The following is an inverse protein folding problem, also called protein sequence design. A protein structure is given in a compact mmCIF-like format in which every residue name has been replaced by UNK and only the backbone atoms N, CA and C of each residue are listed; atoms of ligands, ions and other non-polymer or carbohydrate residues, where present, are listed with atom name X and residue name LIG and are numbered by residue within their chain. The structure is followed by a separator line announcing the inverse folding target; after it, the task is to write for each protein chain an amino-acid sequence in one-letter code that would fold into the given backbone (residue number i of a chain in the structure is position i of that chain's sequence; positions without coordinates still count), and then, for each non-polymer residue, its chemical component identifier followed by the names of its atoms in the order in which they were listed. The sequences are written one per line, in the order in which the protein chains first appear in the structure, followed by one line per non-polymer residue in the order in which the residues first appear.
data_IF_755446948319
#
_entry.id   IF_755446948319
#
_cell.length_a   1.000
_cell.length_b   1.000
_cell.length_c   1.000
_cell.angle_alpha   90.00
_cell.angle_beta   90.00
_cell.angle_gamma   90.00
#
_symmetry.space_group_name_H-M   'P 1'
#
loop_
_entity.id
_entity.type
_entity.pdbx_description
1 polymer ?
#
# COMPACT_ATOMS: atom_id res chain seq x y z
N UNK A 1 89.15 1.54 3.36
CA UNK A 1 88.54 1.16 4.89
C UNK A 1 87.43 2.07 5.08
N UNK A 2 85.68 1.17 4.95
CA UNK A 2 84.80 1.27 4.64
C UNK A 2 84.06 2.94 5.60
N UNK A 3 83.56 3.41 4.50
CA UNK A 3 82.17 4.27 5.17
C UNK A 3 80.97 3.87 5.41
N UNK A 4 80.34 3.88 7.33
CA UNK A 4 79.30 3.52 7.00
C UNK A 4 78.05 4.27 6.58
N UNK A 5 77.12 3.93 6.20
CA UNK A 5 75.98 4.59 5.55
C UNK A 5 74.87 4.08 6.45
N UNK A 6 74.31 4.76 7.57
CA UNK A 6 73.50 4.11 8.42
C UNK A 6 72.19 4.14 7.49
N UNK A 7 71.32 2.85 7.57
CA UNK A 7 70.03 3.01 6.82
C UNK A 7 69.10 2.66 7.75
N UNK A 8 68.02 3.58 7.71
CA UNK A 8 66.89 3.13 8.64
C UNK A 8 66.01 2.02 8.53
N UNK A 9 65.96 0.75 8.73
CA UNK A 9 65.24 -0.21 9.11
C UNK A 9 63.47 0.66 9.12
N UNK A 10 62.83 0.25 8.36
CA UNK A 10 61.12 1.05 8.12
C UNK A 10 60.70 -0.20 8.68
N UNK A 11 60.48 -0.17 9.83
CA UNK A 11 59.52 -1.43 10.36
C UNK A 11 58.04 -1.27 9.94
N UNK A 12 57.44 -2.36 8.77
CA UNK A 12 56.66 -2.91 8.12
C UNK A 12 55.53 -3.06 9.44
N UNK A 13 54.49 -2.41 9.51
CA UNK A 13 53.04 -2.40 10.29
C UNK A 13 52.40 -3.13 9.23
N UNK A 14 52.35 -4.79 9.62
CA UNK A 14 51.19 -6.08 9.02
C UNK A 14 50.64 -5.51 9.32
N UNK A 15 49.29 -5.07 8.28
CA UNK A 15 48.04 -5.24 8.20
C UNK A 15 47.51 -6.69 8.39
N UNK A 16 47.37 -7.07 9.52
CA UNK A 16 46.90 -8.31 9.97
C UNK A 16 45.66 -7.65 9.25
N UNK A 17 44.65 -8.08 8.23
CA UNK A 17 43.33 -8.09 7.44
C UNK A 17 43.15 -9.28 8.92
N UNK A 18 41.96 -9.00 9.60
CA UNK A 18 41.04 -9.52 10.35
C UNK A 18 39.84 -9.97 9.06
N UNK A 19 40.22 -11.18 8.72
CA UNK A 19 38.98 -11.61 7.91
C UNK A 19 38.24 -11.77 8.95
N UNK A 20 36.99 -10.81 9.07
CA UNK A 20 35.82 -10.90 9.25
C UNK A 20 35.25 -12.28 8.76
N UNK A 21 35.06 -13.33 9.77
CA UNK A 21 34.27 -14.51 8.43
C UNK A 21 32.90 -13.85 8.65
N UNK A 22 32.11 -14.33 7.40
CA UNK A 22 31.26 -13.14 6.69
C UNK A 22 29.88 -14.29 7.06
N UNK A 23 30.05 -15.05 8.19
CA UNK A 23 28.91 -15.56 8.65
C UNK A 23 27.77 -14.94 8.58
N UNK A 24 26.56 -15.57 7.91
CA UNK A 24 25.23 -14.77 7.67
C UNK A 24 24.57 -15.38 9.05
N UNK A 25 24.28 -14.55 10.09
CA UNK A 25 23.59 -14.99 11.51
C UNK A 25 21.77 -14.75 10.91
N UNK A 26 21.89 -16.30 11.05
CA UNK A 26 19.94 -16.60 11.15
C UNK A 26 19.25 -16.56 12.16
N UNK A 27 18.54 -15.43 12.24
CA UNK A 27 17.65 -15.68 13.50
C UNK A 27 16.73 -16.65 13.96
N UNK A 28 16.41 -17.20 14.78
CA UNK A 28 15.47 -18.19 15.11
C UNK A 28 14.14 -18.16 14.63
N UNK A 29 13.41 -17.32 14.22
CA UNK A 29 12.39 -17.26 13.59
C UNK A 29 12.34 -17.22 11.59
N UNK A 30 13.77 -17.48 11.39
CA UNK A 30 14.27 -17.14 9.71
C UNK A 30 14.90 -18.60 9.90
N UNK A 31 15.05 -19.66 10.82
CA UNK A 31 15.22 -21.33 10.66
C UNK A 31 14.56 -21.85 10.68
N UNK A 32 13.78 -21.18 8.88
CA UNK A 32 11.93 -21.98 8.75
C UNK A 32 12.06 -22.72 7.28
N UNK A 33 12.15 -24.19 6.68
CA UNK A 33 11.56 -24.24 5.77
C UNK A 33 10.61 -24.75 5.51
N UNK A 34 9.91 -24.31 4.41
CA UNK A 34 8.17 -24.83 4.25
C UNK A 34 7.92 -25.56 2.71
N UNK A 35 7.56 -26.22 2.30
CA UNK A 35 6.82 -27.16 1.41
C UNK A 35 5.84 -26.99 0.78
N UNK A 36 5.00 -26.11 1.25
CA UNK A 36 3.85 -25.36 0.91
C UNK A 36 3.83 -24.57 0.84
N UNK A 37 2.16 -24.07 0.00
CA UNK A 37 1.82 -22.90 0.21
C UNK A 37 0.30 -22.92 0.64
N UNK A 38 0.34 -21.88 1.92
CA UNK A 38 -0.98 -22.34 2.38
C UNK A 38 -2.45 -21.78 1.09
N UNK A 39 -3.03 -22.54 1.53
CA UNK A 39 -4.32 -22.53 0.31
C UNK A 39 -4.03 -22.71 -1.28
N UNK A 40 -2.80 -23.34 -1.44
CA UNK A 40 -2.46 -23.74 -2.61
C UNK A 40 -3.41 -24.23 -3.48
N UNK A 41 -3.32 -25.30 -3.15
CA UNK A 41 -4.72 -25.96 -3.60
C UNK A 41 -6.11 -25.28 -4.17
N UNK A 42 -6.58 -24.34 -3.45
CA UNK A 42 -7.54 -22.88 -3.42
C UNK A 42 -7.39 -22.44 -5.00
N UNK A 43 -5.71 -22.01 -4.82
CA UNK A 43 -5.22 -20.85 -5.76
C UNK A 43 -5.23 -22.07 -7.11
N UNK A 44 -5.04 -22.98 -6.86
CA UNK A 44 -4.50 -23.82 -8.04
C UNK A 44 -6.22 -23.81 -8.80
N UNK A 45 -7.21 -24.20 -8.45
CA UNK A 45 -8.81 -23.78 -8.83
C UNK A 45 -8.83 -22.70 -9.09
N UNK A 46 -8.57 -21.51 -8.35
CA UNK A 46 -8.94 -20.50 -9.02
C UNK A 46 -8.38 -20.04 -10.50
N UNK A 47 -6.65 -20.48 -10.21
CA UNK A 47 -6.16 -20.29 -11.50
C UNK A 47 -6.67 -20.99 -12.60
N UNK A 48 -7.34 -22.30 -12.61
CA UNK A 48 -7.94 -23.17 -13.81
C UNK A 48 -9.10 -22.58 -13.99
N UNK A 49 -10.05 -21.96 -12.94
CA UNK A 49 -11.11 -21.45 -13.60
C UNK A 49 -10.47 -19.54 -14.39
N UNK A 50 -9.39 -19.26 -14.17
CA UNK A 50 -9.35 -17.67 -14.29
C UNK A 50 -9.71 -16.61 -13.85
N UNK A 51 -10.24 -17.07 -12.37
CA UNK A 51 -10.49 -15.78 -11.48
C UNK A 51 -9.41 -15.02 -11.59
N UNK A 52 -9.62 -13.83 -10.92
CA UNK A 52 -8.25 -12.68 -11.25
C UNK A 52 -7.75 -12.68 -12.70
N UNK A 53 -7.55 -13.12 -13.70
CA UNK A 53 -7.14 -12.90 -14.67
C UNK A 53 -6.96 -11.60 -15.16
N UNK A 54 -6.57 -10.73 -15.78
CA UNK A 54 -6.38 -9.65 -16.57
C UNK A 54 -5.44 -9.64 -17.33
N UNK A 55 -5.90 -9.71 -18.47
CA UNK A 55 -4.99 -9.54 -19.88
C UNK A 55 -4.74 -8.47 -20.50
N UNK A 56 -3.68 -7.42 -19.38
CA UNK A 56 -3.17 -6.12 -19.93
C UNK A 56 -1.75 -5.96 -19.52
N UNK A 57 -1.03 -4.71 -19.58
CA UNK A 57 0.33 -4.91 -19.55
C UNK A 57 0.89 -5.50 -20.09
N UNK A 58 0.89 -6.37 -21.23
CA UNK A 58 1.42 -7.11 -21.90
C UNK A 58 3.18 -6.96 -21.94
N UNK A 59 3.32 -5.98 -22.08
CA UNK A 59 4.75 -5.84 -22.62
C UNK A 59 5.79 -5.64 -21.26
N UNK A 60 5.07 -5.44 -20.03
CA UNK A 60 5.74 -5.43 -18.69
C UNK A 60 6.52 -6.36 -18.77
N UNK A 61 8.30 -5.44 -18.75
CA UNK A 61 9.11 -6.37 -18.09
C UNK A 61 9.11 -7.00 -16.57
N UNK A 62 10.08 -8.02 -16.12
CA UNK A 62 9.83 -8.27 -14.74
C UNK A 62 10.57 -7.81 -13.60
N UNK A 63 9.76 -7.19 -12.87
CA UNK A 63 10.97 -6.09 -12.16
C UNK A 63 10.36 -6.55 -10.99
N UNK A 64 10.55 -6.57 -9.66
CA UNK A 64 10.24 -6.54 -8.28
C UNK A 64 9.74 -5.87 -7.59
N UNK A 65 8.28 -5.78 -7.20
CA UNK A 65 8.87 -4.20 -6.02
C UNK A 65 8.99 -4.63 -4.42
N UNK A 66 8.49 -5.68 -4.56
CA UNK A 66 8.36 -6.02 -2.86
C UNK A 66 8.64 -7.91 -2.70
N UNK A 67 9.10 -8.22 -1.36
CA UNK A 67 8.94 -9.67 -1.13
C UNK A 67 8.55 -9.11 0.55
N UNK A 68 7.33 -10.17 0.75
CA UNK A 68 6.96 -10.05 2.41
C UNK A 68 6.55 -11.45 3.12
N UNK A 69 7.65 -11.86 4.14
CA UNK A 69 8.54 -12.65 4.95
C UNK A 69 6.59 -12.97 5.53
N UNK A 70 5.65 -13.81 5.48
CA UNK A 70 5.08 -14.46 6.44
C UNK A 70 5.52 -15.50 7.18
N UNK A 71 4.74 -15.99 8.00
CA UNK A 71 5.33 -16.96 9.24
C UNK A 71 5.69 -18.56 8.21
N UNK A 72 4.44 -18.99 7.25
CA UNK A 72 4.39 -19.69 6.35
C UNK A 72 4.91 -20.02 5.20
N UNK A 73 4.79 -19.12 4.75
CA UNK A 73 5.64 -18.71 3.57
C UNK A 73 5.79 -16.82 3.01
N UNK A 74 6.23 -17.15 1.64
CA UNK A 74 6.64 -15.38 1.24
C UNK A 74 5.92 -15.13 -0.29
N UNK A 75 5.08 -13.61 0.33
CA UNK A 75 4.69 -13.24 -1.27
C UNK A 75 5.31 -12.51 -1.66
N UNK A 76 5.75 -12.30 -3.13
CA UNK A 76 6.59 -11.13 -4.15
C UNK A 76 5.71 -10.69 -5.01
N UNK A 77 5.87 -9.32 -5.04
CA UNK A 77 5.15 -8.65 -5.42
C UNK A 77 5.91 -7.84 -6.97
N UNK A 78 5.27 -7.83 -7.87
CA UNK A 78 5.92 -7.78 -9.32
C UNK A 78 5.73 -6.88 -10.17
N UNK A 79 5.72 -6.43 -11.17
CA UNK A 79 5.04 -5.43 -12.19
C UNK A 79 4.15 -6.40 -13.12
N UNK A 80 4.08 -7.44 -13.01
CA UNK A 80 3.81 -8.46 -14.69
C UNK A 80 2.55 -8.74 -14.14
N UNK A 81 1.46 -8.63 -15.01
CA UNK A 81 0.03 -8.59 -14.67
C UNK A 81 -0.69 -9.82 -15.44
N UNK A 82 0.08 -10.18 -16.41
CA UNK A 82 -0.92 -11.02 -17.55
C UNK A 82 -0.40 -12.15 -17.74
N UNK A 83 0.59 -12.70 -16.58
CA UNK A 83 0.83 -14.15 -16.27
C UNK A 83 0.12 -15.01 -15.24
N UNK A 84 -0.83 -14.34 -14.82
CA UNK A 84 -1.58 -15.09 -13.99
C UNK A 84 -1.64 -16.93 -14.43
N UNK A 85 -1.32 -18.16 -13.36
CA UNK A 85 -1.53 -19.37 -13.60
C UNK A 85 0.01 -19.99 -15.14
N UNK A 86 0.64 -18.64 -15.17
CA UNK A 86 1.84 -19.41 -15.49
C UNK A 86 3.21 -19.55 -14.60
N UNK A 87 4.27 -20.36 -14.97
CA UNK A 87 5.18 -20.94 -13.91
C UNK A 87 6.52 -19.76 -13.48
N UNK A 88 6.95 -19.68 -12.27
CA UNK A 88 7.50 -18.88 -11.44
C UNK A 88 8.43 -19.49 -10.87
N UNK A 89 9.70 -19.02 -10.67
CA UNK A 89 10.25 -19.49 -9.91
C UNK A 89 11.17 -18.94 -8.48
N UNK A 90 10.61 -18.92 -7.55
CA UNK A 90 11.42 -18.62 -6.62
C UNK A 90 13.39 -19.02 -5.72
N UNK A 91 13.54 -17.88 -6.38
CA UNK A 91 15.09 -18.03 -6.47
C UNK A 91 15.50 -17.07 -4.83
N UNK A 92 16.46 -17.97 -4.09
CA UNK A 92 16.55 -17.51 -2.72
C UNK A 92 17.84 -16.74 -2.11
N UNK A 93 18.65 -16.25 -1.49
CA UNK A 93 19.44 -15.35 -0.81
C UNK A 93 19.71 -15.27 0.05
N UNK A 94 20.90 -15.27 0.45
CA UNK A 94 21.51 -15.02 1.93
C UNK A 94 21.33 -13.67 2.32
N UNK A 95 22.16 -13.22 3.77
CA UNK A 95 22.51 -11.82 3.90
C UNK A 95 23.85 -11.14 2.76
N UNK A 96 24.61 -12.00 2.38
CA UNK A 96 25.56 -11.62 1.34
C UNK A 96 24.79 -11.33 -0.19
N UNK A 97 23.86 -11.92 -0.50
CA UNK A 97 23.00 -11.36 -1.29
C UNK A 97 23.42 -12.71 -2.18
N UNK A 98 24.25 -13.84 -1.88
CA UNK A 98 24.39 -15.34 -2.68
C UNK A 98 23.41 -16.31 -2.45
N UNK A 99 23.24 -16.55 -3.61
CA UNK A 99 22.29 -17.58 -3.90
C UNK A 99 22.36 -19.05 -2.99
N UNK A 100 21.08 -19.34 -1.96
CA UNK A 100 21.46 -20.40 -1.18
C UNK A 100 20.66 -21.73 -2.42
N UNK A 101 22.15 -22.74 -2.07
CA UNK A 101 22.10 -23.95 -2.92
C UNK A 101 20.49 -24.84 -2.58
N UNK A 102 20.29 -25.16 -4.45
CA UNK A 102 18.78 -26.01 -4.04
C UNK A 102 18.12 -26.02 -2.69
N UNK A 103 17.75 -24.50 -3.31
CA UNK A 103 17.09 -24.14 -2.56
C UNK A 103 15.34 -23.19 -3.47
N UNK A 104 15.58 -23.56 -4.89
CA UNK A 104 14.77 -22.92 -5.70
C UNK A 104 13.18 -23.46 -5.49
N UNK A 105 12.24 -22.89 -5.55
CA UNK A 105 10.82 -23.20 -5.24
C UNK A 105 9.84 -23.12 -7.02
N UNK A 106 9.39 -24.13 -7.48
CA UNK A 106 8.67 -23.94 -8.65
C UNK A 106 6.90 -23.32 -8.24
N UNK A 107 6.61 -22.46 -8.41
CA UNK A 107 5.21 -21.39 -8.12
C UNK A 107 4.80 -21.17 -9.10
N UNK A 108 3.86 -20.18 -9.32
CA UNK A 108 2.76 -19.70 -10.42
C UNK A 108 2.11 -18.32 -10.04
N UNK A 109 2.35 -17.16 -10.87
CA UNK A 109 1.65 -16.30 -10.54
C UNK A 109 -0.01 -16.39 -10.12
N UNK A 110 -0.11 -16.03 -8.95
CA UNK A 110 -1.21 -15.70 -8.68
C UNK A 110 -1.59 -14.63 -7.52
N UNK A 111 -2.46 -13.92 -7.21
CA UNK A 111 -3.09 -13.26 -8.54
C UNK A 111 -2.62 -12.25 -9.04
N UNK A 112 -2.75 -12.35 -10.66
CA UNK A 112 -2.35 -11.51 -11.62
C UNK A 112 -0.49 -11.36 -11.13
N UNK A 113 0.15 -10.50 -10.83
CA UNK A 113 1.00 -10.06 -10.23
C UNK A 113 2.02 -10.48 -9.28
N UNK A 114 1.24 -11.46 -8.15
CA UNK A 114 2.11 -12.34 -7.05
C UNK A 114 2.97 -13.32 -7.51
N UNK A 115 3.47 -13.86 -6.84
CA UNK A 115 4.11 -15.22 -6.72
C UNK A 115 4.22 -15.29 -5.46
N UNK A 116 3.71 -16.56 -4.92
CA UNK A 116 3.37 -17.18 -3.21
C UNK A 116 5.14 -18.38 -3.60
N UNK A 117 6.01 -18.15 -2.51
CA UNK A 117 6.81 -18.44 -2.42
C UNK A 117 7.27 -19.03 -0.69
N UNK A 118 7.52 -20.38 -0.86
CA UNK A 118 7.92 -21.10 0.19
C UNK A 118 8.39 -20.37 1.04
N UNK A 119 9.21 -20.82 2.36
CA UNK A 119 9.99 -20.34 3.25
C UNK A 119 11.10 -21.29 3.10
N UNK A 120 12.48 -19.98 3.11
CA UNK A 120 13.65 -20.82 3.08
C UNK A 120 14.99 -20.71 4.13
N UNK A 121 15.42 -21.35 5.16
CA UNK A 121 15.92 -21.17 6.48
C UNK A 121 17.00 -19.99 5.27
N UNK A 122 17.00 -19.02 6.37
CA UNK A 122 18.51 -17.96 6.48
C UNK A 122 18.16 -16.96 4.95
N UNK A 123 17.31 -17.59 4.51
CA UNK A 123 16.87 -16.19 3.09
C UNK A 123 16.72 -14.99 3.99
N UNK A 124 17.39 -13.68 3.16
CA UNK A 124 17.02 -12.37 3.41
C UNK A 124 16.03 -11.80 1.85
N UNK A 125 16.61 -12.31 1.41
CA UNK A 125 16.29 -11.57 -0.05
C UNK A 125 15.63 -12.77 -0.95
N UNK A 126 14.72 -12.35 -1.58
CA UNK A 126 14.37 -13.14 -2.80
C UNK A 126 14.17 -12.36 -4.10
N UNK A 127 14.01 -13.66 -5.18
CA UNK A 127 14.25 -12.75 -6.48
C UNK A 127 13.11 -13.98 -7.45
N UNK A 128 12.58 -13.48 -8.19
CA UNK A 128 11.48 -14.69 -9.58
C UNK A 128 12.67 -14.62 -10.59
N UNK A 129 12.22 -16.21 -11.35
CA UNK A 129 12.90 -15.71 -12.49
C UNK A 129 11.32 -17.06 -13.35
N UNK A 130 11.49 -17.17 -14.88
CA UNK A 130 10.44 -17.73 -15.56
C UNK A 130 10.88 -19.30 -15.75
N UNK A 131 12.10 -19.75 -15.74
CA UNK A 131 12.51 -20.68 -15.77
C UNK A 131 13.20 -21.35 -14.31
N UNK A 132 13.34 -23.13 -14.17
CA UNK A 132 13.97 -23.31 -12.87
C UNK A 132 15.56 -22.99 -12.74
N UNK A 133 16.44 -22.92 -13.93
CA UNK A 133 17.85 -22.25 -14.70
C UNK A 133 18.34 -21.19 -15.14
N UNK A 134 16.85 -20.23 -15.34
CA UNK A 134 16.87 -19.10 -15.92
C UNK A 134 17.67 -18.17 -15.43
N UNK A 135 17.49 -17.12 -16.10
CA UNK A 135 17.97 -15.42 -15.67
C UNK A 135 16.38 -15.07 -14.72
N UNK A 136 17.10 -14.77 -13.28
CA UNK A 136 15.75 -14.66 -12.32
C UNK A 136 16.16 -12.68 -12.45
N UNK A 137 15.20 -12.10 -12.15
CA UNK A 137 15.19 -10.75 -11.65
C UNK A 137 16.32 -10.25 -10.73
N UNK A 138 16.32 -9.11 -11.41
CA UNK A 138 17.75 -8.09 -10.60
C UNK A 138 17.30 -6.95 -10.51
N UNK A 139 17.50 -6.05 -9.03
CA UNK A 139 18.04 -6.91 -8.09
C UNK A 139 17.20 -7.36 -7.22
N UNK A 140 17.41 -8.97 -6.50
CA UNK A 140 16.72 -9.09 -5.39
C UNK A 140 16.36 -8.44 -4.64
N UNK A 141 15.16 -8.95 -3.69
CA UNK A 141 14.38 -7.68 -3.38
C UNK A 141 14.29 -8.32 -1.90
N UNK A 142 14.26 -7.62 -0.86
CA UNK A 142 15.11 -7.75 0.83
C UNK A 142 13.78 -8.02 1.35
N UNK A 143 13.19 -9.27 1.98
CA UNK A 143 12.28 -9.42 2.58
C UNK A 143 11.54 -9.00 3.68
N UNK A 144 10.84 -7.89 3.91
CA UNK A 144 10.21 -7.54 4.53
C UNK A 144 9.34 -7.87 5.83
N UNK A 145 9.62 -8.12 6.83
CA UNK A 145 8.83 -8.97 7.78
C UNK A 145 7.75 -8.29 8.22
N UNK A 146 6.59 -9.32 8.03
CA UNK A 146 5.37 -9.75 8.34
C UNK A 146 4.69 -10.90 8.93
N UNK A 147 5.48 -11.99 9.46
CA UNK A 147 5.41 -12.81 10.39
C UNK A 147 4.89 -12.62 11.89
N UNK A 148 4.01 -11.47 12.17
CA UNK A 148 3.82 -10.80 13.30
C UNK A 148 3.04 -11.68 14.11
N UNK A 149 3.02 -12.51 15.51
CA UNK A 149 2.02 -13.05 16.02
C UNK A 149 0.68 -12.90 15.97
N UNK A 150 0.33 -11.54 16.32
CA UNK A 150 -0.64 -10.72 16.01
C UNK A 150 -0.40 -9.45 15.61
N UNK A 151 -1.76 -8.50 14.59
CA UNK A 151 -1.66 -7.60 13.69
C UNK A 151 -0.89 -5.87 15.04
N UNK A 152 0.14 -5.51 14.20
CA UNK A 152 0.90 -4.00 15.13
C UNK A 152 -0.39 -3.00 14.94
N UNK A 153 -1.31 -3.02 14.05
CA UNK A 153 -2.58 -2.05 13.60
C UNK A 153 -3.76 -2.78 13.82
N UNK A 154 -4.54 -1.92 14.71
CA UNK A 154 -6.26 -2.32 14.68
C UNK A 154 -6.86 -2.02 13.44
N UNK A 155 -6.37 -0.81 12.84
CA UNK A 155 -6.93 -0.23 11.43
C UNK A 155 -5.40 0.70 10.68
N UNK A 156 -5.45 -0.26 9.82
CA UNK A 156 -4.66 0.70 8.50
C UNK A 156 -5.35 0.87 7.80
N UNK A 157 -4.79 1.66 6.45
CA UNK A 157 -5.07 2.22 5.43
C UNK A 157 -4.16 1.78 3.80
N UNK A 158 -4.77 1.54 2.71
CA UNK A 158 -4.35 1.05 1.77
C UNK A 158 -4.83 2.35 1.14
N UNK A 159 -3.88 3.27 0.30
CA UNK A 159 -3.70 4.57 0.00
C UNK A 159 -4.42 4.34 -1.90
N UNK A 160 -4.93 4.78 -2.88
CA UNK A 160 -4.60 5.17 -3.96
C UNK A 160 -3.46 5.56 -4.86
N UNK A 161 -2.78 5.37 -5.90
CA UNK A 161 -1.94 5.43 -6.07
C UNK A 161 -1.38 7.06 -6.20
N UNK A 162 -0.66 7.68 -6.09
CA UNK A 162 0.17 8.88 -6.40
C UNK A 162 0.49 8.66 -8.12
N UNK A 163 0.47 9.68 -8.62
CA UNK A 163 0.68 9.87 -10.12
C UNK A 163 -0.06 11.18 -10.39
N UNK A 164 0.88 11.93 -11.59
CA UNK A 164 0.54 13.39 -12.52
C UNK A 164 0.95 14.74 -11.72
N UNK A 165 0.71 15.62 -12.25
CA UNK A 165 1.57 16.62 -12.14
C UNK A 165 0.60 17.91 -10.94
N UNK A 166 -0.62 17.12 -10.29
CA UNK A 166 -1.09 18.23 -9.57
C UNK A 166 -0.28 17.81 -7.95
N UNK A 167 -0.28 19.18 -7.61
CA UNK A 167 0.13 19.61 -5.92
C UNK A 167 -0.49 19.11 -5.15
N UNK A 168 -0.51 17.89 -4.34
CA UNK A 168 -2.05 17.50 -3.70
C UNK A 168 -1.49 17.45 -2.42
N UNK A 169 -0.25 18.30 -1.72
CA UNK A 169 0.33 18.67 -0.36
C UNK A 169 -1.24 18.73 0.83
N UNK A 170 -2.00 19.45 0.29
CA UNK A 170 -3.35 19.61 1.49
C UNK A 170 -4.21 18.70 1.60
N UNK A 171 -4.39 17.76 0.35
CA UNK A 171 -5.19 16.55 0.56
C UNK A 171 -4.55 15.75 0.80
N UNK A 172 -3.50 15.30 0.94
CA UNK A 172 -2.70 14.65 1.70
C UNK A 172 -2.89 14.84 3.00
N UNK A 173 -2.50 15.90 3.43
CA UNK A 173 -1.99 16.36 4.99
C UNK A 173 -4.16 16.04 5.64
N UNK A 174 -5.14 16.71 4.98
CA UNK A 174 -6.22 16.92 5.07
C UNK A 174 -6.83 15.34 4.99
N UNK A 175 -6.72 14.40 4.07
CA UNK A 175 -6.82 12.77 3.99
C UNK A 175 -6.62 11.81 4.77
N UNK A 176 -5.20 12.31 5.60
CA UNK A 176 -4.44 11.75 6.59
C UNK A 176 -4.98 11.71 8.20
N UNK A 177 -5.46 13.51 7.75
CA UNK A 177 -5.79 13.33 9.47
C UNK A 177 -6.68 13.53 9.33
N UNK A 178 -7.75 13.35 8.69
CA UNK A 178 -9.43 12.84 8.59
C UNK A 178 -9.20 11.65 9.32
N UNK A 179 -9.00 10.72 8.24
CA UNK A 179 -8.65 9.17 8.74
C UNK A 179 -8.09 9.11 10.00
N UNK A 180 -7.05 9.61 10.81
CA UNK A 180 -6.78 9.28 12.01
C UNK A 180 -8.00 9.91 13.16
N UNK A 181 -8.55 10.89 12.73
CA UNK A 181 -10.11 10.80 13.88
C UNK A 181 -10.99 9.55 13.80
N UNK A 182 -10.66 8.58 12.49
CA UNK A 182 -11.64 7.20 12.74
C UNK A 182 -10.42 6.32 13.08
N UNK A 183 -9.33 6.66 13.88
CA UNK A 183 -8.28 5.78 14.50
C UNK A 183 -7.66 4.49 13.27
N UNK A 184 -7.31 5.49 12.45
CA UNK A 184 -6.65 4.87 11.34
C UNK A 184 -5.25 5.00 11.62
N UNK A 185 -4.41 4.03 12.26
CA UNK A 185 -3.03 4.11 12.83
C UNK A 185 -2.07 3.56 11.29
N UNK A 186 -1.77 3.44 10.55
CA UNK A 186 -0.86 3.37 9.31
C UNK A 186 -1.25 3.16 8.30
N UNK A 187 -0.50 4.22 7.01
CA UNK A 187 -0.86 4.20 6.07
C UNK A 187 -0.07 3.82 5.41
N UNK A 188 -0.82 3.01 3.93
CA UNK A 188 0.49 2.65 2.99
C UNK A 188 0.07 2.98 1.50
N UNK A 189 0.93 3.80 1.18
CA UNK A 189 1.12 4.81 0.06
C UNK A 189 2.04 3.81 -1.42
N UNK A 190 1.69 4.20 -2.40
CA UNK A 190 2.06 3.54 -3.63
C UNK A 190 2.14 5.37 -4.34
N UNK A 191 3.68 5.27 -4.61
CA UNK A 191 4.24 6.81 -5.31
C UNK A 191 4.78 6.09 -6.48
N UNK A 192 4.33 6.69 -7.99
CA UNK A 192 4.54 6.24 -9.11
C UNK A 192 5.23 7.49 -9.52
N UNK A 193 5.02 9.02 -9.18
CA UNK A 193 5.52 10.25 -9.07
C UNK A 193 4.24 11.31 -8.09
N UNK A 194 5.58 11.74 -7.72
CA UNK A 194 4.87 13.23 -6.82
C UNK A 194 6.10 14.16 -6.69
N UNK A 195 5.28 15.36 -6.66
CA UNK A 195 6.74 16.59 -6.39
C UNK A 195 6.98 16.23 -4.91
N UNK A 196 7.96 17.34 -5.30
CA UNK A 196 8.56 17.26 -3.70
C UNK A 196 8.36 18.20 -2.82
N UNK A 197 7.65 19.46 -2.92
CA UNK A 197 6.61 19.50 -2.58
C UNK A 197 5.57 18.99 -1.38
N UNK A 198 4.63 18.17 -2.33
CA UNK A 198 3.50 17.11 -1.36
C UNK A 198 4.84 15.68 -0.96
N UNK A 199 6.05 15.54 -1.00
CA UNK A 199 6.79 15.02 -0.36
C UNK A 199 7.36 15.38 1.04
N UNK A 200 7.38 16.85 1.20
CA UNK A 200 7.29 16.59 2.23
C UNK A 200 6.73 16.32 3.38
N UNK A 201 5.79 16.74 3.41
CA UNK A 201 4.06 15.69 4.09
C UNK A 201 4.40 14.37 4.53
N UNK A 202 4.33 13.84 2.99
CA UNK A 202 4.12 12.52 3.35
C UNK A 202 5.68 12.11 3.87
N UNK A 203 7.14 12.85 4.33
CA UNK A 203 7.75 12.46 4.54
C UNK A 203 7.96 12.35 6.44
N UNK A 204 7.16 13.93 6.71
CA UNK A 204 7.12 13.57 7.56
C UNK A 204 5.92 12.92 8.47
N UNK A 205 5.18 12.18 7.97
CA UNK A 205 4.11 11.11 8.01
C UNK A 205 5.16 9.76 8.54
N UNK A 206 6.10 9.50 7.21
CA UNK A 206 6.98 8.05 7.44
C UNK A 206 7.90 8.20 8.84
N UNK A 207 8.36 9.69 8.71
CA UNK A 207 9.36 9.65 10.20
C UNK A 207 8.18 9.86 11.42
N UNK A 208 7.59 10.03 11.33
CA UNK A 208 6.35 9.47 13.07
C UNK A 208 6.34 8.16 13.00
N UNK A 209 6.23 7.78 11.46
CA UNK A 209 5.88 5.85 11.98
C UNK A 209 4.33 6.07 11.70
N UNK A 210 3.78 6.85 11.14
CA UNK A 210 2.51 6.81 10.68
C UNK A 210 2.34 6.36 8.78
N UNK A 211 3.56 6.56 8.24
CA UNK A 211 3.30 5.66 7.01
C UNK A 211 4.65 4.58 6.52
N UNK A 212 4.48 4.16 5.20
CA UNK A 212 4.83 3.16 4.64
C UNK A 212 4.71 3.17 3.25
N UNK A 213 5.99 3.67 2.55
CA UNK A 213 5.68 4.05 1.15
C UNK A 213 6.57 2.94 0.43
N UNK A 214 6.02 2.69 -1.28
CA UNK A 214 6.38 1.97 -1.99
C UNK A 214 6.47 2.87 -3.46
N UNK A 215 7.80 2.74 -3.99
CA UNK A 215 8.05 3.65 -4.71
C UNK A 215 7.94 2.72 -6.20
N UNK A 216 7.65 3.31 -7.41
CA UNK A 216 7.61 2.06 -8.21
C UNK A 216 7.57 3.23 -9.38
N UNK A 217 9.15 2.67 -10.13
CA UNK A 217 9.85 3.38 -10.88
C UNK A 217 9.04 2.46 -12.25
N UNK A 218 8.36 3.54 -12.85
CA UNK A 218 7.85 2.72 -14.32
C UNK A 218 8.26 2.98 -15.60
N UNK A 219 8.04 2.31 -16.25
CA UNK A 219 9.30 2.78 -17.68
C UNK A 219 7.63 2.90 -18.82
N UNK A 220 7.08 3.10 -18.39
CA UNK A 220 5.21 4.01 -19.00
C UNK A 220 5.66 5.23 -19.00
N UNK A 221 5.59 5.96 -20.08
CA UNK A 221 4.87 6.89 -20.48
C UNK A 221 3.53 7.94 -20.04
N UNK A 222 2.56 6.90 -20.10
CA UNK A 222 1.20 6.97 -19.10
C UNK A 222 1.03 6.15 -18.28
N UNK A 223 0.72 6.65 -17.32
CA UNK A 223 -0.46 5.67 -16.41
C UNK A 223 -1.54 5.75 -16.66
N UNK A 224 -2.26 4.66 -16.43
CA UNK A 224 -3.68 4.50 -16.29
C UNK A 224 -4.60 4.01 -14.99
N UNK A 225 -5.88 3.56 -15.09
CA UNK A 225 -6.11 3.31 -14.04
C UNK A 225 -6.21 1.87 -13.62
N UNK A 226 -5.20 1.20 -14.96
CA UNK A 226 -4.99 -0.74 -14.55
C UNK A 226 -3.74 -0.44 -13.41
N UNK A 227 -2.84 0.75 -13.61
CA UNK A 227 -1.78 0.61 -12.18
C UNK A 227 -2.61 0.18 -11.29
N UNK A 228 -3.56 1.03 -10.57
CA UNK A 228 -3.70 1.15 -9.31
C UNK A 228 -3.75 -0.35 -9.01
N UNK A 229 -4.39 -1.74 -9.86
CA UNK A 229 -4.08 -2.97 -9.33
C UNK A 229 -2.31 -3.21 -8.89
N UNK A 230 -1.19 -2.64 -9.30
CA UNK A 230 -0.35 -2.64 -8.64
C UNK A 230 -0.25 -2.23 -7.41
N UNK A 231 -0.85 -0.91 -6.97
CA UNK A 231 -0.50 -0.83 -5.83
C UNK A 231 -1.16 -1.25 -5.19
N UNK A 232 -2.65 -1.82 -4.80
CA UNK A 232 -3.97 -2.95 -4.62
C UNK A 232 -3.36 -3.97 -3.91
N UNK A 233 -2.50 -4.67 -4.48
CA UNK A 233 -2.09 -5.94 -4.26
C UNK A 233 -0.77 -5.73 -3.40
N UNK A 234 0.51 -5.11 -3.61
CA UNK A 234 1.45 -4.72 -3.14
C UNK A 234 1.08 -3.99 -2.02
N UNK A 235 0.10 -3.30 -1.65
CA UNK A 235 -0.35 -2.78 -0.16
C UNK A 235 -0.98 -3.56 0.11
N UNK A 236 -2.22 -4.62 -0.36
CA UNK A 236 -3.07 -5.62 0.58
C UNK A 236 -1.56 -6.43 1.04
N UNK A 237 -0.48 -7.00 0.51
CA UNK A 237 0.69 -7.94 1.01
C UNK A 237 1.60 -6.77 2.00
N UNK A 238 1.26 -5.47 1.73
CA UNK A 238 2.25 -5.00 3.16
C UNK A 238 1.32 -4.57 4.61
N UNK A 239 -0.17 -4.52 4.39
CA UNK A 239 -1.15 -4.67 4.93
C UNK A 239 -0.97 -6.06 5.93
N UNK A 240 -1.56 -7.04 5.21
CA UNK A 240 -1.32 -7.86 5.69
C UNK A 240 -0.41 -8.91 7.15
N UNK A 241 -1.19 -8.91 8.30
CA UNK A 241 -0.45 -9.01 9.36
C UNK A 241 0.23 -8.09 10.16
N UNK A 242 -0.20 -6.58 9.58
CA UNK A 242 0.63 -5.84 10.03
C UNK A 242 -0.62 -4.77 10.54
N UNK A 243 -1.95 -5.64 9.90
CA UNK A 243 -3.16 -4.40 10.22
C UNK A 243 -3.96 -5.25 10.18
N UNK A 244 -4.76 -5.52 11.47
CA UNK A 244 -6.20 -6.32 11.32
C UNK A 244 -7.18 -6.29 10.39
N UNK A 245 -7.45 -4.76 10.34
CA UNK A 245 -8.54 -4.32 9.26
C UNK A 245 -7.80 -3.49 8.30
N UNK A 246 -8.11 -3.37 7.00
CA UNK A 246 -7.98 -2.49 5.86
C UNK A 246 -8.54 -1.57 5.19
N UNK A 247 -9.02 -0.49 5.45
CA UNK A 247 -9.60 0.55 4.14
C UNK A 247 -8.37 0.75 3.24
N UNK A 248 -9.47 -0.09 1.87
CA UNK A 248 -9.04 1.10 0.65
C UNK A 248 -10.08 2.06 0.19
N UNK A 249 -9.14 3.40 0.17
CA UNK A 249 -9.68 4.57 -0.35
C UNK A 249 -8.97 5.38 -1.05
N UNK A 250 -9.18 6.33 -2.35
CA UNK A 250 -8.61 7.15 -2.59
C UNK A 250 -8.54 8.17 -1.95
N UNK A 251 -7.36 9.34 -2.40
CA UNK A 251 -7.36 10.11 -1.60
C UNK A 251 -8.08 11.57 -1.08
N UNK A 252 -9.20 11.38 -2.60
CA UNK A 252 -10.22 12.38 -2.31
C UNK A 252 -10.84 11.58 -1.83
N UNK A 253 -10.96 10.71 -0.89
CA UNK A 253 -11.97 10.25 -0.02
C UNK A 253 -12.39 10.45 1.54
N UNK A 254 -13.25 10.69 2.12
CA UNK A 254 -13.56 10.81 3.51
C UNK A 254 -14.58 10.10 3.80
N UNK A 255 -13.95 8.91 5.06
CA UNK A 255 -14.81 8.51 5.52
C UNK A 255 -15.75 8.90 6.74
N UNK A 256 -17.08 8.56 6.23
CA UNK A 256 -17.55 9.58 7.78
C UNK A 256 -18.61 8.91 8.71
N UNK A 257 -19.03 8.87 9.59
CA UNK A 257 -20.11 7.83 10.57
C UNK A 257 -20.97 8.97 10.97
N UNK A 258 -22.07 8.63 11.07
CA UNK A 258 -23.38 9.54 10.98
C UNK A 258 -24.22 8.86 12.55
N UNK A 259 -23.63 7.90 13.38
CA UNK A 259 -24.24 7.62 15.00
C UNK A 259 -23.08 8.21 16.04
N UNK A 260 -23.48 9.25 16.98
CA UNK A 260 -22.43 9.21 17.67
C UNK A 260 -21.87 8.37 18.62
N UNK A 261 -23.19 7.18 19.09
CA UNK A 261 -23.04 6.46 19.95
C UNK A 261 -21.68 4.58 19.20
N UNK A 262 -21.40 5.13 18.43
CA UNK A 262 -20.92 4.31 17.80
C UNK A 262 -19.28 4.36 17.19
N UNK A 263 -18.17 3.56 17.26
CA UNK A 263 -17.34 4.16 16.67
C UNK A 263 -16.92 3.08 15.82
N UNK A 264 -15.67 3.47 14.93
CA UNK A 264 -15.44 2.52 13.74
C UNK A 264 -15.11 1.26 14.38
N UNK A 265 -14.30 1.79 15.69
CA UNK A 265 -13.44 0.16 15.58
C UNK A 265 -14.86 -0.40 16.79
N UNK A 266 -15.27 -0.17 17.10
CA UNK A 266 -16.65 -0.56 17.96
C UNK A 266 -17.38 -1.41 16.98
N UNK A 267 -17.86 -1.06 15.89
CA UNK A 267 -18.40 -1.25 15.03
C UNK A 267 -17.34 -2.58 14.07
N UNK A 268 -15.95 -2.54 13.60
CA UNK A 268 -15.42 -3.56 13.45
C UNK A 268 -15.37 -4.44 14.33
N UNK A 269 -15.16 -4.44 15.50
CA UNK A 269 -14.74 -5.42 16.55
C UNK A 269 -15.98 -6.68 16.26
N UNK A 270 -17.19 -5.52 17.02
CA UNK A 270 -18.58 -6.35 16.76
C UNK A 270 -19.10 -7.67 15.54
N UNK A 271 -18.19 -7.48 14.62
CA UNK A 271 -18.21 -8.38 13.42
C UNK A 271 -17.61 -9.68 13.90
N UNK A 272 -19.01 -10.69 13.65
CA UNK A 272 -18.19 -12.12 13.33
C UNK A 272 -17.18 -13.09 12.60
N UNK A 273 -16.46 -13.42 13.38
CA UNK A 273 -15.17 -14.19 12.59
C UNK A 273 -14.66 -14.44 11.56
N UNK A 274 -16.24 -14.61 10.79
CA UNK A 274 -15.97 -15.01 9.22
C UNK A 274 -16.67 -13.91 8.36
N UNK A 275 -16.77 -12.89 8.74
CA UNK A 275 -16.63 -11.12 8.09
C UNK A 275 -15.55 -10.92 7.73
N UNK A 276 -15.30 -11.25 6.51
CA UNK A 276 -13.92 -10.72 5.91
C UNK A 276 -14.36 -9.24 5.21
N UNK A 277 -15.13 -9.13 4.90
CA UNK A 277 -14.94 -7.48 4.71
C UNK A 277 -16.88 -6.81 5.03
N UNK A 278 -16.28 -5.06 5.02
CA UNK A 278 -17.65 -4.97 4.84
C UNK A 278 -17.48 -3.77 4.23
N UNK A 279 -18.73 -3.55 3.46
CA UNK A 279 -18.87 -2.64 2.02
C UNK A 279 -19.75 -1.16 2.44
N UNK A 280 -19.08 0.14 2.73
CA UNK A 280 -19.51 1.24 2.65
C UNK A 280 -19.77 1.72 1.10
N UNK A 281 -21.50 2.36 1.31
CA UNK A 281 -21.46 3.40 -0.21
C UNK A 281 -20.48 4.69 -0.18
N UNK A 282 -20.62 4.76 -1.18
CA UNK A 282 -19.56 6.69 -1.21
C UNK A 282 -20.64 7.10 -2.06
N UNK A 283 -20.51 8.40 -1.78
CA UNK A 283 -21.46 9.55 -2.13
C UNK A 283 -20.46 10.62 -2.71
N UNK A 284 -20.76 11.20 -4.30
CA UNK A 284 -19.73 12.02 -5.02
C UNK A 284 -19.72 13.35 -4.38
N UNK A 285 -19.00 14.05 -4.24
CA UNK A 285 -19.00 15.59 -3.58
C UNK A 285 -18.57 16.20 -5.05
N UNK A 286 -18.82 17.56 -5.80
CA UNK A 286 -18.51 18.29 -6.79
C UNK A 286 -17.47 19.00 -6.35
N UNK A 287 -16.45 18.84 -6.93
CA UNK A 287 -15.25 19.56 -6.66
C UNK A 287 -14.98 20.42 -7.81
N UNK A 288 -15.18 21.67 -7.53
CA UNK A 288 -15.39 22.63 -8.96
C UNK A 288 -13.23 23.50 -8.59
N UNK A 289 -12.77 23.66 -7.65
CA UNK A 289 -11.73 24.22 -7.89
C UNK A 289 -10.27 22.89 -7.51
N UNK A 290 -9.26 23.47 -7.96
CA UNK A 290 -7.73 22.98 -7.41
C UNK A 290 -7.62 23.00 -6.51
N UNK A 291 -6.53 22.04 -5.76
CA UNK A 291 -6.01 22.26 -4.50
C UNK A 291 -4.88 23.83 -4.55
N UNK A 292 -4.76 24.02 -3.55
CA UNK A 292 -3.44 25.43 -3.58
C UNK A 292 -1.97 24.67 -3.74
N UNK A 293 -1.39 25.49 -4.64
CA UNK A 293 0.08 25.21 -5.24
C UNK A 293 0.95 25.29 -4.25
N UNK A 294 0.93 25.72 -2.58
CA UNK A 294 1.50 25.93 -1.81
C UNK A 294 0.52 26.21 -0.37
N UNK A 295 1.49 26.55 0.88
CA UNK A 295 0.98 26.72 1.66
C UNK A 295 1.62 28.68 2.01
N UNK A 296 0.72 29.32 1.93
CA UNK A 296 0.58 30.87 2.08
C UNK A 296 0.52 31.40 3.49
N UNK A 297 -0.56 30.97 3.96
CA UNK A 297 -0.98 31.43 5.62
C UNK A 297 -1.99 29.91 6.19
N UNK A 298 -2.22 30.27 7.70
CA UNK A 298 -3.35 28.95 7.60
C UNK A 298 -4.95 29.67 7.17
N UNK A 299 -4.82 30.36 7.27
CA UNK A 299 -6.38 31.36 7.05
C UNK A 299 -6.89 30.64 5.48
N UNK A 300 -6.18 30.76 4.75
CA UNK A 300 -6.14 30.23 3.19
C UNK A 300 -6.23 28.93 3.59
N UNK A 301 -5.12 28.33 3.80
CA UNK A 301 -5.59 26.62 3.90
C UNK A 301 -6.83 26.16 4.48
N UNK A 302 -7.43 26.82 5.78
CA UNK A 302 -8.39 26.26 5.93
C UNK A 302 -9.37 26.97 5.07
N UNK A 303 -9.42 27.45 4.73
CA UNK A 303 -10.57 27.41 3.56
C UNK A 303 -10.51 26.81 2.02
N UNK A 304 -9.03 26.58 1.85
CA UNK A 304 -9.08 25.39 0.79
C UNK A 304 -9.10 23.67 1.06
N UNK A 305 -9.54 23.70 2.86
CA UNK A 305 -10.17 22.20 2.92
C UNK A 305 -11.39 21.98 2.14
N UNK A 306 -10.98 20.65 0.97
CA UNK A 306 -12.08 19.96 0.36
C UNK A 306 -12.84 19.59 1.18
N UNK A 307 -12.99 18.96 2.35
CA UNK A 307 -13.87 18.64 3.02
C UNK A 307 -14.96 19.98 3.91
N UNK A 308 -14.74 20.92 3.56
CA UNK A 308 -15.23 21.80 4.32
C UNK A 308 -15.75 22.84 2.86
N UNK A 309 -15.22 23.17 2.00
CA UNK A 309 -15.58 24.05 0.86
C UNK A 309 -16.27 23.38 -0.10
N UNK A 310 -15.92 22.20 -0.19
CA UNK A 310 -16.79 21.18 -1.47
C UNK A 310 -18.30 20.46 -0.93
N UNK A 311 -19.60 21.17 -0.53
CA UNK A 311 -20.67 20.49 0.38
C UNK A 311 -21.53 19.96 -1.10
N UNK A 312 -21.37 20.35 -2.35
CA UNK A 312 -22.80 20.08 -3.29
C UNK A 312 -22.08 18.41 -3.63
N UNK A 313 -23.09 17.59 -3.04
CA UNK A 313 -23.02 16.34 -2.72
C UNK A 313 -24.21 15.60 -3.73
N UNK A 314 -23.51 14.91 -4.67
CA UNK A 314 -24.48 14.11 -5.79
C UNK A 314 -25.79 13.04 -5.34
N UNK A 315 -26.69 13.11 -6.13
CA UNK A 315 -27.67 12.23 -5.40
C UNK A 315 -27.29 10.55 -6.01
N UNK A 316 -26.54 10.25 -5.72
CA UNK A 316 -26.20 8.69 -6.57
C UNK A 316 -26.91 7.40 -6.06
N UNK A 317 -27.27 6.68 -6.96
CA UNK A 317 -27.85 5.37 -6.83
C UNK A 317 -27.57 4.61 -5.53
N UNK A 318 -28.45 3.93 -4.78
CA UNK A 318 -27.48 3.07 -4.30
C UNK A 318 -26.98 1.98 -5.24
N UNK A 319 -25.74 1.40 -4.87
CA UNK A 319 -24.95 0.64 -6.18
C UNK A 319 -23.69 1.40 -6.84
N UNK A 320 -23.93 2.79 -7.24
CA UNK A 320 -23.15 3.48 -8.13
C UNK A 320 -21.73 3.35 -7.66
N UNK A 321 -21.24 3.37 -6.01
CA UNK A 321 -19.93 3.57 -5.65
C UNK A 321 -19.58 2.74 -4.42
N UNK A 322 -19.17 1.75 -4.07
CA UNK A 322 -18.83 1.11 -2.91
C UNK A 322 -17.07 1.06 -2.69
N UNK A 323 -16.46 1.19 -1.17
CA UNK A 323 -15.38 0.97 -0.53
C UNK A 323 -15.36 -0.07 0.29
N UNK A 324 -14.51 -0.56 0.40
CA UNK A 324 -14.39 -1.93 1.30
C UNK A 324 -13.29 -1.61 2.34
N UNK A 325 -13.69 -1.96 3.71
CA UNK A 325 -12.92 -1.91 4.43
C UNK A 325 -12.57 -3.52 4.96
N UNK A 326 -11.57 -4.26 5.09
CA UNK A 326 -11.85 -5.92 5.00
C UNK A 326 -10.74 -6.61 5.62
N UNK A 327 -10.69 -8.02 6.11
CA UNK A 327 -9.52 -8.20 6.76
C UNK A 327 -8.72 -8.97 5.91
N UNK A 328 -7.61 -9.18 5.31
CA UNK A 328 -6.27 -9.17 4.88
C UNK A 328 -5.82 -10.33 4.94
N UNK A 329 -6.60 -11.25 6.07
CA UNK A 329 -5.95 -12.73 6.49
C UNK A 329 -7.35 -13.82 5.65
N UNK A 330 -8.00 -12.54 5.59
CA UNK A 330 -9.32 -13.70 4.53
C UNK A 330 -9.43 -13.78 3.41
N UNK A 331 -8.73 -12.46 2.90
CA UNK A 331 -9.38 -12.49 1.22
C UNK A 331 -8.17 -13.12 0.43
N UNK A 332 -8.29 -13.53 -0.72
CA UNK A 332 -7.37 -13.87 -1.34
C UNK A 332 -7.10 -13.06 -2.83
N UNK A 333 -7.78 -11.92 -3.09
CA UNK A 333 -7.88 -11.33 -3.60
C UNK A 333 -8.49 -9.65 -4.06
N UNK A 334 -7.76 -8.61 -3.71
CA UNK A 334 -8.62 -7.27 -3.81
C UNK A 334 -8.53 -6.79 -4.93
N UNK A 335 -9.46 -5.64 -5.21
CA UNK A 335 -9.86 -5.22 -6.28
C UNK A 335 -9.76 -3.55 -5.78
N UNK A 336 -10.09 -2.35 -6.48
CA UNK A 336 -10.74 -1.35 -6.60
C UNK A 336 -11.25 -0.77 -5.22
N UNK A 337 -12.81 -1.29 -5.47
CA UNK A 337 -13.61 -1.43 -4.66
C UNK A 337 -14.12 -2.37 -3.76
N UNK A 338 -13.88 -3.13 -3.61
CA UNK A 338 -14.28 -4.78 -2.84
C UNK A 338 -13.26 -5.79 -3.10
N UNK A 339 -13.20 -6.80 -2.29
CA UNK A 339 -12.24 -8.09 -2.44
C UNK A 339 -13.51 -9.41 -3.33
N UNK A 340 -12.22 -9.71 -4.43
CA UNK A 340 -12.62 -10.41 -5.34
C UNK A 340 -12.94 -11.84 -5.12
N UNK A 341 -12.13 -11.89 -4.30
CA UNK A 341 -12.50 -13.63 -3.93
C UNK A 341 -12.10 -13.55 -2.03
N UNK A 342 -12.73 -14.47 -1.38
CA UNK A 342 -12.69 -14.74 -0.31
C UNK A 342 -12.43 -16.10 0.44
N UNK A 343 -11.72 -16.64 1.28
CA UNK A 343 -11.12 -17.74 1.48
C UNK A 343 -12.88 -18.35 1.68
N UNK A 344 -12.83 -19.52 1.88
CA UNK A 344 -14.23 -20.36 2.52
C UNK A 344 -14.82 -20.49 3.43
N UNK A 345 -15.92 -19.84 3.50
CA UNK A 345 -16.77 -19.49 4.43
C UNK A 345 -16.77 -18.41 5.61
N UNK A 346 -15.71 -17.30 4.33
CA UNK A 346 -15.95 -15.99 4.41
C UNK A 346 -16.89 -15.46 3.76
N UNK A 347 -17.62 -14.02 4.41
CA UNK A 347 -18.92 -13.14 3.80
C UNK A 347 -18.27 -12.23 4.31
N UNK A 348 -19.21 -11.45 3.29
CA UNK A 348 -19.30 -9.86 2.57
C UNK A 348 -20.39 -9.03 2.93
N UNK A 349 -20.09 -8.23 4.10
CA UNK A 349 -21.59 -7.38 4.80
C UNK A 349 -21.80 -6.04 4.19
N UNK A 350 -22.65 -5.51 3.76
CA UNK A 350 -23.31 -3.99 3.29
C UNK A 350 -23.13 -3.38 4.85
N UNK A 351 -22.96 -2.34 4.89
CA UNK A 351 -23.31 -1.17 5.68
C UNK A 351 -23.98 -0.24 5.20
N UNK A 352 -24.94 -0.07 5.87
CA UNK A 352 -26.41 0.75 5.80
C UNK A 352 -25.65 2.16 5.14
N UNK A 353 -26.06 3.07 4.57
CA UNK A 353 -26.07 3.97 4.36
C UNK A 353 -25.91 5.55 5.67
N UNK A 354 -27.20 5.04 6.07
CA UNK A 354 -27.01 6.06 7.37
C UNK A 354 -26.37 5.37 8.87
N UNK A 355 -25.17 4.27 8.61
CA UNK A 355 -24.65 4.22 9.46
C UNK A 355 -22.92 4.92 9.03
N UNK A 356 -22.59 4.37 7.83
CA UNK A 356 -21.49 5.25 7.50
C UNK A 356 -21.20 5.29 5.89
N UNK A 357 -20.74 6.12 5.22
CA UNK A 357 -20.43 6.27 4.24
C UNK A 357 -18.61 6.44 3.73
N UNK A 358 -18.36 6.53 2.40
CA UNK A 358 -17.35 7.22 2.08
C UNK A 358 -17.98 8.67 1.41
N UNK A 359 -17.33 10.05 1.54
CA UNK A 359 -17.66 11.01 0.85
C UNK A 359 -16.02 11.44 -0.09
N UNK A 360 -16.36 11.76 -1.48
CA UNK A 360 -15.58 10.90 -2.60
C UNK A 360 -15.83 12.53 -3.54
N UNK A 361 -14.52 13.45 -3.68
CA UNK A 361 -15.09 14.51 -3.74
C UNK A 361 -13.87 14.73 -5.51
N UNK A 362 -14.93 14.80 -6.39
CA UNK A 362 -14.74 14.29 -7.99
C UNK A 362 -14.29 16.13 -8.48
N UNK A 363 -13.26 16.51 -9.31
CA UNK A 363 -12.94 17.08 -10.11
C UNK A 363 -14.39 17.16 -11.13
N UNK A 364 -14.89 17.78 -11.34
CA UNK A 364 -15.95 18.37 -12.54
C UNK A 364 -15.46 19.43 -13.52
N UNK A 365 -15.04 20.09 -13.56
CA UNK A 365 -14.42 21.47 -14.30
C UNK A 365 -13.39 21.29 -15.83
N UNK A 366 -12.79 19.65 -15.80
CA UNK A 366 -11.44 19.33 -16.42
C UNK A 366 -12.42 18.13 -17.69
N UNK A 367 -12.87 18.83 -18.77
CA UNK A 367 -13.62 17.99 -19.90
C UNK A 367 -12.61 16.74 -20.10
N UNK A 368 -13.40 15.71 -20.08
CA UNK A 368 -12.56 14.23 -19.63
C UNK A 368 -11.48 13.90 -18.50
N UNK A 369 -11.83 14.11 -17.46
CA UNK A 369 -11.66 13.25 -16.78
C UNK A 369 -12.29 12.14 -16.55
N UNK A 370 -11.61 11.10 -16.32
CA UNK A 370 -12.66 9.97 -15.69
C UNK A 370 -13.44 10.36 -14.41
N UNK A 371 -14.63 9.83 -14.81
CA UNK A 371 -15.16 10.38 -13.48
C UNK A 371 -16.53 11.12 -14.24
N UNK A 372 -16.22 12.25 -15.14
CA UNK A 372 -16.91 13.37 -15.17
C UNK A 372 -18.08 13.23 -15.25
N UNK A 373 -18.42 12.22 -16.17
CA UNK A 373 -20.16 11.31 -16.62
C UNK A 373 -20.47 10.89 -15.20
N UNK A 374 -19.97 11.49 -14.07
CA UNK A 374 -20.53 10.75 -13.07
C UNK A 374 -20.87 11.19 -12.06
N UNK A 375 -21.14 12.53 -12.03
CA UNK A 375 -21.60 13.81 -11.46
C UNK A 375 -22.48 14.48 -12.45
N UNK A 376 -22.89 14.15 -13.19
CA UNK A 376 -24.17 14.86 -14.11
C UNK A 376 -25.31 14.49 -13.50
N UNK A 377 -26.19 15.47 -13.11
CA UNK A 377 -27.78 15.80 -12.73
C UNK A 377 -27.77 16.82 -12.25
N UNK A 378 -29.01 17.63 -12.03
CA UNK A 378 -29.44 19.31 -11.44
C UNK A 378 -29.76 18.61 -10.06
N UNK A 379 -29.43 17.24 -9.42
CA UNK A 379 -29.96 17.27 -8.08
C UNK A 379 -28.97 17.10 -7.39
N UNK A 380 -28.60 18.62 -6.67
CA UNK A 380 -27.70 18.55 -5.66
C UNK A 380 -27.90 18.59 -4.14
N UNK A 381 -27.50 18.08 -3.28
CA UNK A 381 -27.55 18.21 -1.91
C UNK A 381 -26.77 19.08 -1.12
N UNK A 382 -26.54 20.14 -0.58
CA UNK A 382 -25.45 20.48 0.51
C UNK A 382 -25.63 19.96 1.51
N UNK A 383 -23.96 18.88 2.17
CA UNK A 383 -23.97 18.28 2.67
C UNK A 383 -22.85 18.39 3.41
N UNK A 384 -22.43 18.64 4.66
CA UNK A 384 -21.26 19.11 5.41
C UNK A 384 -20.64 17.97 6.42
N UNK A 385 -19.87 18.31 6.85
CA UNK A 385 -19.36 17.41 7.95
C UNK A 385 -19.80 18.23 9.22
N UNK A 386 -20.03 17.35 10.15
CA UNK A 386 -21.11 17.26 11.56
C UNK A 386 -19.69 18.44 12.12
N UNK A 387 -19.97 19.58 12.90
CA UNK A 387 -19.28 20.17 13.64
C UNK A 387 -18.36 20.09 14.63
N UNK A 388 -18.54 19.01 15.20
CA UNK A 388 -17.47 19.06 15.87
C UNK A 388 -16.43 17.88 15.43
N UNK A 389 -16.67 17.33 14.20
CA UNK A 389 -15.82 16.69 13.10
C UNK A 389 -14.91 17.53 12.53
N UNK A 390 -15.87 18.57 11.99
CA UNK A 390 -15.19 19.73 11.02
C UNK A 390 -14.23 20.62 12.15
N UNK A 391 -14.39 21.15 13.42
CA UNK A 391 -13.49 21.80 14.71
C UNK A 391 -12.09 21.30 14.57
N UNK A 392 -12.30 19.26 14.75
CA UNK A 392 -11.07 18.54 15.09
C UNK A 392 -10.60 18.70 13.86
N UNK A 393 -10.78 18.28 12.67
CA UNK A 393 -9.93 18.42 11.59
C UNK A 393 -9.34 19.25 11.22
N UNK A 394 -10.02 21.03 11.06
CA UNK A 394 -9.16 21.87 11.15
C UNK A 394 -7.89 21.50 12.11
N UNK A 395 -8.29 21.53 13.48
CA UNK A 395 -8.00 21.72 14.50
C UNK A 395 -6.35 20.83 14.12
N UNK A 396 -6.09 19.57 13.93
CA UNK A 396 -5.28 18.39 13.09
C UNK A 396 -4.83 19.06 12.44
N UNK A 397 -5.43 19.64 10.82
CA UNK A 397 -4.57 19.65 9.78
C UNK A 397 -3.87 21.44 10.14
N UNK A 398 -4.27 22.02 10.80
CA UNK A 398 -3.38 23.22 10.78
C UNK A 398 -2.50 23.03 11.76
N UNK A 399 -2.28 22.22 12.81
CA UNK A 399 -0.87 21.98 13.52
C UNK A 399 -0.20 21.47 12.46
N UNK A 400 -0.18 19.95 11.64
CA UNK A 400 0.43 19.39 10.82
C UNK A 400 1.36 20.63 9.23
N UNK A 401 -0.33 21.38 9.12
CA UNK A 401 0.57 22.09 8.12
C UNK A 401 1.67 23.37 8.58
N UNK A 402 1.38 23.65 9.83
CA UNK A 402 2.55 24.52 10.36
C UNK A 402 3.60 23.84 10.96
N UNK A 403 3.46 23.07 11.05
CA UNK A 403 4.48 21.78 11.26
C UNK A 403 5.31 21.57 10.46
N UNK A 404 4.93 21.09 9.36
CA UNK A 404 5.77 21.26 8.25
C UNK A 404 6.15 22.08 7.38
N UNK A 405 5.44 23.07 6.92
CA UNK A 405 5.57 24.50 6.49
C UNK A 405 5.99 25.67 6.53
N UNK A 406 5.82 25.98 8.09
CA UNK A 406 6.19 27.16 8.82
C UNK A 406 7.11 26.75 9.56
N UNK A 407 7.40 25.75 10.34
CA UNK A 407 8.63 25.72 11.35
C UNK A 407 9.76 25.15 10.37
N UNK A 408 9.59 24.62 9.49
CA UNK A 408 11.13 24.48 8.21
C UNK A 408 11.40 25.49 7.78
N UNK A 409 10.95 26.44 7.55
CA UNK A 409 11.91 27.46 7.55
C UNK A 409 12.56 28.14 8.41
#
# INVERSE_FOLDING_TARGET
MFLIVISLAIFGISKQSSSFNSTCPVEYWNLINTDSIPNGDIHAEWMRQNWSRRDNMFQSELRLLNGYLYADFIAVTTTVQYKTGKPAFCRYFDCNQREISNSTWQSSFFPLNIVYCVRRAGAKFVSISFEEDGFYAKPAVPLMFRAFEEPIHEIGMCVGPFYGPEKRWLTLIEFVEHMRIYEVSMFYFTIFDMDGYSRLALDEYERQGLAETTVIQTEYTQLDWMFHLIQLHDCFHRSRSHSQWVINADIDERFVMFHPDLTLIQLLKSQHHNVGELNFQARRIQKTQNSPEKYTNLLETIDNLEALKFLKTAMTRIWESSKSIYRPEKVAVQTYHHTHLQYPGVFVKNIPRDVAMFRHYRVTTVRNSIGNGWVYGDNFTDTGLEPELEKLLVHKVANMVEHVYELSK
#
